data_IF_597913200336
#
_entry.id   IF_597913200336
#
_cell.length_a   1.000
_cell.length_b   1.000
_cell.length_c   1.000
_cell.angle_alpha   90.00
_cell.angle_beta   90.00
_cell.angle_gamma   90.00
#
_symmetry.space_group_name_H-M   'P 1'
#
loop_
_entity.id
_entity.type
_entity.pdbx_description
1 polymer ?
#
# COMPACT_ATOMS: atom_id res chain seq x y z
N UNK A 1 13.50 -47.28 -36.02
CA UNK A 1 15.37 -46.41 -35.39
C UNK A 1 15.42 -45.06 -35.20
N UNK A 2 15.31 -44.17 -34.62
CA UNK A 2 15.79 -42.72 -34.77
C UNK A 2 14.14 -41.63 -34.38
N UNK A 3 14.68 -41.90 -32.98
CA UNK A 3 14.11 -40.88 -32.09
C UNK A 3 14.67 -39.68 -32.37
N UNK A 4 14.63 -38.59 -32.50
CA UNK A 4 15.34 -37.18 -32.61
C UNK A 4 14.23 -36.13 -31.46
N UNK A 5 15.44 -36.27 -30.65
CA UNK A 5 15.02 -35.28 -29.85
C UNK A 5 14.53 -33.69 -29.87
N UNK A 6 13.04 -33.30 -29.98
CA UNK A 6 13.05 -31.54 -29.76
C UNK A 6 13.42 -31.39 -27.92
N UNK A 7 14.14 -30.96 -28.00
CA UNK A 7 14.32 -30.73 -26.39
C UNK A 7 14.32 -28.77 -26.40
N UNK A 8 12.63 -28.91 -25.90
CA UNK A 8 12.03 -27.64 -25.75
C UNK A 8 13.09 -26.74 -24.81
N UNK A 9 13.84 -25.42 -25.57
CA UNK A 9 14.18 -24.80 -24.90
C UNK A 9 13.07 -24.06 -23.80
N UNK A 10 13.50 -24.30 -22.80
CA UNK A 10 12.95 -23.80 -21.80
C UNK A 10 13.27 -22.45 -21.71
N UNK A 11 12.65 -21.38 -22.23
CA UNK A 11 13.18 -20.15 -22.44
C UNK A 11 13.14 -19.39 -21.01
N UNK A 12 13.86 -19.28 -20.03
CA UNK A 12 13.50 -18.48 -18.52
C UNK A 12 12.94 -16.99 -18.87
N UNK A 13 12.07 -17.14 -19.09
CA UNK A 13 11.08 -15.71 -18.70
C UNK A 13 11.52 -14.72 -17.51
N UNK A 14 12.44 -14.31 -17.53
CA UNK A 14 12.91 -13.14 -16.42
C UNK A 14 11.62 -13.04 -15.61
N UNK A 15 11.61 -13.46 -14.12
CA UNK A 15 10.53 -12.89 -13.45
C UNK A 15 10.28 -11.58 -13.15
N UNK A 16 9.98 -10.72 -14.24
CA UNK A 16 10.15 -9.15 -14.39
C UNK A 16 9.17 -8.33 -13.08
N UNK A 17 7.93 -9.39 -13.31
CA UNK A 17 7.29 -8.98 -12.46
C UNK A 17 7.42 -8.98 -10.86
N UNK A 18 8.22 -10.04 -10.40
CA UNK A 18 8.49 -10.64 -9.37
C UNK A 18 9.46 -9.94 -8.12
N UNK A 19 10.25 -9.61 -9.87
CA UNK A 19 11.43 -8.05 -9.73
C UNK A 19 11.07 -7.11 -9.36
N UNK A 20 9.90 -6.47 -10.05
CA UNK A 20 8.87 -5.05 -9.66
C UNK A 20 8.20 -4.95 -8.57
N UNK A 21 7.93 -6.27 -8.28
CA UNK A 21 7.10 -5.77 -6.82
C UNK A 21 7.82 -5.50 -5.72
N UNK A 22 9.11 -6.62 -5.51
CA UNK A 22 10.57 -6.34 -4.69
C UNK A 22 11.19 -4.93 -4.67
N UNK A 23 11.25 -4.57 -6.60
CA UNK A 23 11.60 -3.24 -5.83
C UNK A 23 10.96 -2.00 -5.43
N UNK A 24 9.60 -2.40 -5.57
CA UNK A 24 8.60 -1.60 -5.38
C UNK A 24 8.63 -1.81 -3.65
N UNK A 25 8.34 -2.08 -3.18
CA UNK A 25 8.51 -2.87 -2.00
C UNK A 25 9.82 -2.02 -1.25
N UNK A 26 10.52 -2.17 -1.75
CA UNK A 26 12.13 -1.84 -1.11
C UNK A 26 12.02 -0.32 -1.51
N UNK A 27 11.45 0.39 -2.61
CA UNK A 27 11.13 1.73 -3.13
C UNK A 27 10.51 2.19 -2.05
N UNK A 28 9.05 2.52 -1.44
CA UNK A 28 8.01 2.58 -0.76
C UNK A 28 8.51 2.27 0.28
N UNK A 29 9.57 1.29 1.00
CA UNK A 29 10.06 1.51 2.14
C UNK A 29 10.56 2.25 2.33
N UNK A 30 11.83 2.85 1.95
CA UNK A 30 12.52 3.00 1.84
C UNK A 30 12.28 4.93 2.06
N UNK A 31 11.39 5.30 1.07
CA UNK A 31 10.64 6.00 1.15
C UNK A 31 9.75 6.30 1.92
N UNK A 32 8.68 5.66 2.92
CA UNK A 32 8.33 5.99 3.72
C UNK A 32 9.18 6.21 5.02
N UNK A 33 9.99 5.17 5.35
CA UNK A 33 11.40 5.70 6.33
C UNK A 33 11.67 7.16 5.79
N UNK A 34 11.93 7.88 4.73
CA UNK A 34 12.05 9.34 4.54
C UNK A 34 11.38 10.19 4.83
N UNK A 35 10.13 9.99 4.40
CA UNK A 35 8.88 10.92 5.10
C UNK A 35 9.13 10.81 6.85
N UNK A 36 9.27 9.81 7.16
CA UNK A 36 8.68 9.48 8.43
C UNK A 36 10.01 10.47 9.53
N UNK A 37 11.24 10.31 9.25
CA UNK A 37 12.73 11.23 9.55
C UNK A 37 12.38 12.36 9.51
N UNK A 38 11.57 13.25 7.97
CA UNK A 38 11.01 14.72 7.84
C UNK A 38 10.35 14.52 9.11
N UNK A 39 9.14 14.30 9.27
CA UNK A 39 8.34 14.24 10.19
C UNK A 39 8.74 14.22 11.86
N UNK A 40 9.22 12.97 12.44
CA UNK A 40 9.67 13.19 13.38
C UNK A 40 11.01 14.43 13.47
N UNK A 41 11.42 15.15 12.88
CA UNK A 41 12.46 16.15 12.55
C UNK A 41 11.38 17.40 13.03
N UNK A 42 9.89 17.61 12.51
CA UNK A 42 9.32 19.11 12.70
C UNK A 42 8.12 18.55 13.62
N UNK A 43 8.06 17.67 14.09
CA UNK A 43 6.92 17.17 15.49
C UNK A 43 7.46 15.99 16.43
N UNK A 44 8.49 15.89 17.27
CA UNK A 44 9.30 14.80 17.92
C UNK A 44 7.95 13.94 18.74
N UNK A 45 7.12 14.70 19.23
CA UNK A 45 6.25 14.41 20.14
C UNK A 45 4.90 13.38 19.28
N UNK A 46 4.88 13.05 18.27
CA UNK A 46 3.97 12.04 17.57
C UNK A 46 4.33 10.37 17.76
N UNK A 47 5.62 10.31 18.21
CA UNK A 47 5.88 9.11 17.74
C UNK A 47 6.21 8.52 19.96
N UNK A 48 5.37 7.07 20.53
CA UNK A 48 5.00 6.87 21.41
C UNK A 48 6.09 7.13 22.27
N UNK A 49 6.36 7.25 23.96
CA UNK A 49 7.30 7.75 24.45
C UNK A 49 7.53 6.60 25.61
N UNK A 50 6.57 5.84 25.91
CA UNK A 50 6.65 4.53 26.19
C UNK A 50 5.94 3.08 26.02
N UNK A 51 6.75 2.18 26.36
CA UNK A 51 6.29 1.01 25.58
C UNK A 51 4.31 0.21 26.16
N UNK A 52 4.35 1.09 27.14
CA UNK A 52 2.46 1.09 27.47
C UNK A 52 1.94 1.86 26.66
N UNK A 53 2.00 2.81 26.21
CA UNK A 53 1.33 4.11 25.37
C UNK A 53 1.50 2.94 24.04
N UNK A 54 2.56 2.01 23.34
CA UNK A 54 2.49 1.70 22.06
C UNK A 54 1.14 0.44 22.04
N UNK A 55 1.26 -0.18 23.09
CA UNK A 55 0.13 -0.84 23.40
C UNK A 55 -1.32 -0.84 23.52
N UNK A 56 -1.56 0.57 23.98
CA UNK A 56 -2.95 1.06 24.04
C UNK A 56 -3.17 1.66 22.42
N UNK A 57 -1.91 1.98 21.62
CA UNK A 57 -2.46 2.54 20.45
C UNK A 57 -2.85 0.79 19.76
N UNK A 58 -2.19 -0.01 19.68
CA UNK A 58 -2.09 -1.04 18.97
C UNK A 58 -3.99 -1.44 19.62
N UNK A 59 -4.37 -1.72 20.66
CA UNK A 59 -5.54 -2.09 20.87
C UNK A 59 -6.69 -1.11 20.32
N UNK A 60 -6.42 0.24 20.33
CA UNK A 60 -6.86 1.75 20.08
C UNK A 60 -7.55 1.37 18.21
N UNK A 61 -5.83 1.16 17.44
CA UNK A 61 -5.85 1.04 15.95
C UNK A 61 -6.36 -0.22 15.78
N UNK A 62 -6.53 -1.23 15.78
CA UNK A 62 -7.14 -2.70 15.96
C UNK A 62 -8.98 -2.31 16.00
N UNK A 63 -9.43 -2.08 16.84
CA UNK A 63 -10.34 -1.70 17.16
C UNK A 63 -11.19 -0.84 15.73
N UNK A 64 -10.54 0.58 15.36
CA UNK A 64 -10.48 1.23 14.37
C UNK A 64 -10.66 0.26 13.56
N UNK A 65 -9.52 -0.16 12.89
CA UNK A 65 -9.36 -1.40 11.84
C UNK A 65 -11.05 -2.22 11.64
N UNK A 66 -10.98 -2.80 12.87
CA UNK A 66 -12.62 -3.55 13.00
C UNK A 66 -13.79 -3.08 12.25
N UNK A 67 -13.69 -1.78 13.36
CA UNK A 67 -14.93 -0.75 12.99
C UNK A 67 -15.19 -0.11 11.90
N UNK A 68 -13.92 0.10 11.40
CA UNK A 68 -13.33 0.87 9.42
C UNK A 68 -14.35 -0.30 8.37
N UNK A 69 -13.71 -1.51 9.34
CA UNK A 69 -13.89 -2.34 8.11
C UNK A 69 -15.55 -2.85 8.16
N UNK A 70 -16.26 -2.68 9.22
CA UNK A 70 -17.63 -2.94 9.09
C UNK A 70 -18.53 -1.75 8.47
N UNK A 71 -17.79 -0.72 8.83
CA UNK A 71 -18.24 0.51 8.12
C UNK A 71 -18.74 0.12 6.51
N UNK A 72 -17.10 0.21 6.25
CA UNK A 72 -16.68 -0.20 4.77
C UNK A 72 -18.13 -0.88 4.02
N UNK A 73 -17.66 -1.99 4.74
CA UNK A 73 -18.97 -3.21 4.34
C UNK A 73 -20.13 -2.51 4.25
N UNK A 74 -20.76 -2.08 5.46
CA UNK A 74 -22.01 -1.57 5.86
C UNK A 74 -22.42 -0.36 4.87
N UNK A 75 -21.74 0.56 3.96
CA UNK A 75 -21.64 1.57 3.28
C UNK A 75 -21.65 0.98 1.98
N UNK A 76 -20.95 -0.33 1.34
CA UNK A 76 -20.84 -0.51 0.58
C UNK A 76 -22.18 -1.77 0.08
N UNK A 77 -22.92 -2.11 1.33
CA UNK A 77 -24.31 -2.85 1.39
C UNK A 77 -25.75 -1.74 0.60
N UNK A 78 -25.16 -0.64 1.35
CA UNK A 78 -26.43 0.35 1.50
C UNK A 78 -26.12 1.89 0.18
N UNK A 79 -25.13 2.14 -0.52
CA UNK A 79 -24.51 2.84 -1.61
C UNK A 79 -24.21 1.76 -2.22
N UNK A 80 -24.57 2.77 -3.87
CA UNK A 80 -23.83 2.55 -5.47
C UNK A 80 -22.47 2.40 -5.36
N UNK A 81 -21.97 1.23 -5.51
CA UNK A 81 -20.38 1.15 -6.37
C UNK A 81 -19.55 2.30 -6.20
N UNK A 82 -19.91 3.68 -7.22
CA UNK A 82 -19.62 4.35 -7.37
C UNK A 82 -18.98 5.08 -6.24
N UNK A 83 -19.70 4.82 -4.86
CA UNK A 83 -19.09 5.66 -3.42
C UNK A 83 -17.78 5.25 -3.01
N UNK A 84 -18.07 3.86 -3.19
CA UNK A 84 -16.63 3.12 -3.26
C UNK A 84 -15.75 3.70 -3.77
N UNK A 85 -16.05 3.94 -4.76
CA UNK A 85 -14.39 4.25 -5.72
C UNK A 85 -14.35 5.50 -5.89
N UNK A 86 -15.21 6.79 -5.38
CA UNK A 86 -14.86 8.05 -4.69
C UNK A 86 -13.98 7.91 -2.96
N UNK A 87 -14.57 7.26 -2.47
CA UNK A 87 -13.93 6.81 -0.98
C UNK A 87 -12.79 6.52 -1.10
N UNK A 88 -11.99 5.56 -1.67
CA UNK A 88 -11.06 5.11 -2.45
C UNK A 88 -10.23 6.66 -3.51
N UNK A 89 -10.78 6.88 -3.96
CA UNK A 89 -9.96 7.78 -4.55
C UNK A 89 -9.37 9.36 -3.66
N UNK A 90 -10.45 9.53 -2.71
CA UNK A 90 -10.54 11.06 -2.02
C UNK A 90 -9.49 10.05 -0.63
N UNK A 91 -9.30 8.85 -0.51
CA UNK A 91 -8.28 8.50 0.95
C UNK A 91 -6.99 8.49 -0.09
N UNK A 92 -6.71 8.42 -1.48
CA UNK A 92 -5.66 8.65 -1.57
C UNK A 92 -5.12 9.72 -1.88
N UNK A 93 -5.68 10.65 -2.56
CA UNK A 93 -5.71 12.08 -2.16
C UNK A 93 -5.39 12.74 -0.79
N UNK A 94 -5.83 12.34 0.09
CA UNK A 94 -5.56 12.90 1.23
C UNK A 94 -4.06 12.25 1.59
N UNK A 95 -3.95 10.92 0.99
CA UNK A 95 -2.54 10.51 1.38
C UNK A 95 -1.50 10.81 0.74
N UNK A 96 -2.12 11.51 -0.51
CA UNK A 96 -0.92 11.94 -1.16
C UNK A 96 -0.18 13.68 -0.68
N UNK A 97 -2.07 14.58 -0.12
CA UNK A 97 -1.58 15.44 0.10
C UNK A 97 -1.07 15.49 1.46
N UNK A 98 -1.07 14.19 2.36
CA UNK A 98 -0.29 14.09 3.46
C UNK A 98 1.51 13.63 3.64
N UNK A 99 1.48 13.50 2.85
CA UNK A 99 3.60 13.36 2.02
C UNK A 99 3.77 14.20 1.70
N UNK A 100 2.91 15.45 1.10
CA UNK A 100 3.46 16.13 0.57
C UNK A 100 3.76 17.28 1.17
N UNK A 101 2.89 17.48 2.18
CA UNK A 101 2.48 18.30 3.41
C UNK A 101 4.10 18.21 3.59
N UNK A 102 4.64 16.76 4.39
CA UNK A 102 6.05 16.71 4.78
C UNK A 102 7.03 17.04 3.63
N UNK A 103 7.51 16.70 2.84
CA UNK A 103 7.99 17.02 1.20
C UNK A 103 7.73 18.05 1.30
N UNK A 104 7.09 18.90 1.30
CA UNK A 104 6.90 20.60 0.22
C UNK A 104 8.20 21.32 1.96
N UNK A 105 7.86 20.86 2.85
CA UNK A 105 9.00 21.54 4.02
C UNK A 105 10.64 21.48 3.60
N UNK A 106 10.86 20.31 2.61
CA UNK A 106 12.17 20.23 2.68
C UNK A 106 12.28 20.93 1.19
N UNK A 107 11.34 20.72 0.21
CA UNK A 107 11.89 21.45 -1.34
C UNK A 107 11.48 22.62 -1.37
N UNK A 108 10.29 23.31 -0.47
CA UNK A 108 10.18 24.67 -0.94
C UNK A 108 11.02 25.58 -0.11
N UNK A 109 11.52 26.92 -0.81
CA UNK A 109 12.57 27.70 -0.17
C UNK A 109 11.39 28.95 0.27
N UNK A 110 10.15 29.35 -0.37
CA UNK A 110 9.16 30.22 -0.43
C UNK A 110 7.70 29.25 0.42
N UNK A 111 7.04 30.22 0.94
CA UNK A 111 5.48 30.21 1.36
C UNK A 111 4.52 29.90 0.37
N UNK A 112 5.21 30.45 -0.88
CA UNK A 112 3.97 30.12 -1.81
C UNK A 112 3.99 29.22 -2.50
N UNK A 113 5.80 29.10 -2.81
CA UNK A 113 6.00 27.09 -3.28
C UNK A 113 5.62 25.98 -2.76
N UNK A 114 5.81 26.24 -1.02
CA UNK A 114 5.03 25.50 -0.12
C UNK A 114 3.55 25.04 -0.33
N UNK A 115 3.04 25.68 -0.24
CA UNK A 115 1.30 26.11 -0.82
C UNK A 115 0.74 25.70 -2.06
N UNK A 116 1.68 25.74 -3.03
CA UNK A 116 1.43 25.72 -4.30
C UNK A 116 1.64 24.27 -4.88
N UNK A 117 2.95 23.38 -4.08
CA UNK A 117 3.08 22.01 -4.37
C UNK A 117 1.98 20.92 -3.39
N UNK A 118 2.18 21.84 -2.32
CA UNK A 118 1.05 20.53 -1.33
C UNK A 118 -0.35 20.80 -2.17
N UNK A 119 -0.56 21.67 -2.67
CA UNK A 119 -2.39 21.56 -3.12
C UNK A 119 -2.21 20.75 -4.86
N UNK A 120 -1.15 21.34 -5.24
CA UNK A 120 -0.65 20.99 -7.22
C UNK A 120 -0.52 19.40 -6.69
N UNK A 121 0.08 18.52 -6.28
CA UNK A 121 0.51 17.35 -6.33
C UNK A 121 -0.80 16.15 -5.79
N UNK A 122 -1.44 16.55 -4.45
CA UNK A 122 -2.57 15.94 -5.02
C UNK A 122 -3.94 16.01 -5.86
N UNK A 123 -3.79 17.11 -6.17
CA UNK A 123 -4.66 17.88 -7.53
C UNK A 123 -4.52 16.78 -8.60
N UNK A 124 -3.23 16.98 -8.84
CA UNK A 124 -2.75 15.73 -10.21
C UNK A 124 -2.94 14.68 -10.03
N UNK A 125 -2.51 13.75 -9.02
CA UNK A 125 -2.85 12.44 -8.90
C UNK A 125 -4.44 11.91 -8.64
N UNK A 126 -5.00 13.39 -8.08
CA UNK A 126 -6.71 12.72 -8.30
C UNK A 126 -7.14 13.08 -9.83
N UNK A 127 -6.24 14.20 -10.27
CA UNK A 127 -7.04 14.25 -11.69
C UNK A 127 -6.91 13.41 -12.42
N UNK A 128 -5.34 12.61 -12.31
CA UNK A 128 -5.04 11.57 -13.12
C UNK A 128 -5.98 9.98 -13.26
N UNK A 129 -6.05 9.88 -11.73
CA UNK A 129 -6.73 9.01 -10.76
C UNK A 129 -8.85 9.11 -11.81
N UNK A 130 -9.09 10.42 -11.90
CA UNK A 130 -10.46 10.60 -12.45
C UNK A 130 -10.86 10.02 -13.90
N UNK A 131 -9.23 10.83 -14.51
CA UNK A 131 -9.54 10.74 -16.21
C UNK A 131 -8.84 9.72 -16.90
N UNK A 132 -8.01 9.12 -16.26
CA UNK A 132 -7.03 8.41 -17.16
C UNK A 132 -6.43 6.75 -15.76
N UNK A 133 -7.70 5.99 -15.91
CA UNK A 133 -7.38 4.88 -14.73
C UNK A 133 -6.81 3.93 -15.53
N UNK A 134 -5.23 4.24 -15.74
CA UNK A 134 -3.93 3.44 -16.37
C UNK A 134 -3.57 2.79 -15.26
N UNK A 135 -2.94 1.50 -15.50
CA UNK A 135 -2.65 0.80 -14.70
C UNK A 135 -1.39 1.35 -14.16
N UNK A 136 -0.26 1.66 -14.64
CA UNK A 136 0.60 3.05 -14.32
C UNK A 136 0.42 3.68 -13.24
N UNK A 137 -0.48 4.76 -13.62
CA UNK A 137 -1.26 5.87 -12.82
C UNK A 137 -1.56 4.97 -11.22
N UNK A 138 -2.53 4.05 -11.41
CA UNK A 138 -3.24 2.98 -10.09
C UNK A 138 -1.52 2.69 -9.22
N UNK A 139 -0.53 2.61 -10.24
CA UNK A 139 0.38 1.63 -9.41
C UNK A 139 0.97 2.60 -8.49
N UNK A 140 1.15 4.09 -9.08
CA UNK A 140 1.76 5.30 -8.36
C UNK A 140 0.91 5.78 -7.46
N UNK A 141 0.11 5.73 -7.25
CA UNK A 141 -1.02 6.38 -6.14
C UNK A 141 -0.77 5.13 -5.64
N UNK A 142 -1.37 3.71 -5.70
CA UNK A 142 -1.21 2.63 -4.67
C UNK A 142 0.20 3.08 -3.93
N UNK A 143 1.74 3.38 -4.78
CA UNK A 143 3.13 3.39 -3.83
C UNK A 143 2.97 3.93 -2.81
N UNK A 144 2.38 5.72 -3.26
CA UNK A 144 1.97 6.75 -2.06
C UNK A 144 1.24 6.12 -1.01
N UNK A 145 0.06 5.51 -1.27
CA UNK A 145 -0.73 5.31 -0.15
C UNK A 145 -0.24 3.79 0.92
N UNK A 146 0.95 3.04 -0.12
CA UNK A 146 1.48 2.26 0.65
C UNK A 146 2.29 2.59 1.94
N UNK A 147 3.47 3.73 1.13
CA UNK A 147 4.58 4.47 1.97
C UNK A 147 3.94 5.33 2.46
N UNK A 148 2.88 6.27 2.49
CA UNK A 148 2.06 6.94 3.29
C UNK A 148 1.36 5.96 4.29
N UNK A 149 0.76 5.04 4.17
CA UNK A 149 0.23 3.86 5.58
C UNK A 149 1.03 3.65 6.44
N UNK A 150 2.39 2.88 5.64
CA UNK A 150 3.94 2.50 6.52
C UNK A 150 4.49 3.56 7.28
N UNK A 151 4.40 5.10 6.49
CA UNK A 151 5.01 6.06 7.68
C UNK A 151 4.09 6.34 8.60
N UNK A 152 3.04 6.61 8.71
CA UNK A 152 2.36 7.21 10.10
C UNK A 152 1.70 6.06 10.81
N UNK A 153 1.53 4.56 10.20
CA UNK A 153 1.77 3.73 11.56
C UNK A 153 2.59 3.04 11.88
N UNK A 154 3.74 2.89 11.17
CA UNK A 154 5.33 2.63 11.66
C UNK A 154 5.39 3.55 12.97
N UNK A 155 5.11 5.31 12.92
CA UNK A 155 5.76 5.99 13.68
C UNK A 155 4.92 6.14 15.07
N UNK A 156 3.48 5.84 14.69
CA UNK A 156 2.48 6.03 16.12
C UNK A 156 2.45 4.78 16.35
N UNK A 157 2.67 3.19 16.26
CA UNK A 157 2.74 2.40 17.13
C UNK A 157 4.05 1.96 17.63
N UNK A 158 5.03 2.39 17.16
CA UNK A 158 6.38 1.59 17.84
C UNK A 158 6.85 0.18 17.44
N UNK A 159 7.88 -0.21 17.75
CA UNK A 159 8.51 -1.36 17.18
C UNK A 159 7.90 -2.84 17.98
N UNK A 160 7.36 -2.37 19.50
CA UNK A 160 6.88 -3.89 19.83
C UNK A 160 5.71 -4.03 19.65
N UNK A 161 4.99 -2.84 19.41
CA UNK A 161 3.36 -2.70 19.40
C UNK A 161 2.91 -3.07 17.72
N UNK A 162 4.10 -2.53 16.87
CA UNK A 162 3.72 -3.00 15.27
C UNK A 162 4.29 -4.48 15.35
N UNK A 163 5.23 -5.08 16.19
CA UNK A 163 4.92 -6.78 15.97
C UNK A 163 3.91 -7.40 16.70
N UNK A 164 3.13 -6.77 17.43
CA UNK A 164 2.10 -7.71 17.92
C UNK A 164 1.12 -6.90 16.82
N UNK A 165 0.57 -5.99 16.91
CA UNK A 165 -0.26 -5.63 15.26
C UNK A 165 -0.35 -6.75 14.33
N UNK A 166 1.24 -6.43 13.82
CA UNK A 166 1.44 -7.77 12.90
C UNK A 166 0.90 -9.13 13.00
N UNK A 167 1.61 -9.51 13.76
CA UNK A 167 1.04 -10.95 14.68
C UNK A 167 -0.26 -11.23 14.66
N UNK A 168 -1.10 -10.42 15.29
CA UNK A 168 -2.32 -10.73 15.56
C UNK A 168 -3.44 -9.96 14.43
N UNK A 169 -2.53 -9.62 13.13
CA UNK A 169 -3.12 -9.75 11.82
C UNK A 169 -2.48 -10.82 11.46
N UNK A 170 -1.95 -11.47 11.32
CA UNK A 170 -1.17 -12.76 10.12
C UNK A 170 -2.20 -13.68 11.25
N UNK A 171 -2.14 -13.81 12.55
CA UNK A 171 -3.26 -14.85 13.02
C UNK A 171 -4.86 -14.98 12.27
N UNK A 172 -5.03 -13.76 12.35
CA UNK A 172 -6.47 -13.67 11.73
C UNK A 172 -6.42 -13.79 10.26
N UNK A 173 -5.88 -13.72 9.69
CA UNK A 173 -5.73 -13.80 8.52
C UNK A 173 -5.05 -14.97 8.19
N UNK A 174 -4.59 -16.08 8.81
CA UNK A 174 -4.28 -17.78 8.81
C UNK A 174 -5.91 -18.29 8.93
N UNK A 175 -6.34 -17.84 10.25
CA UNK A 175 -7.98 -18.07 10.80
C UNK A 175 -8.66 -18.10 9.70
N UNK A 176 -8.71 -17.01 9.00
CA UNK A 176 -9.91 -16.74 7.70
C UNK A 176 -10.02 -17.58 6.86
N UNK A 177 -8.43 -17.82 5.98
CA UNK A 177 -7.94 -18.49 4.92
C UNK A 177 -8.19 -20.29 5.58
N UNK A 178 -7.82 -20.52 6.40
CA UNK A 178 -7.85 -22.28 7.07
C UNK A 178 -9.28 -22.55 7.54
N UNK A 179 -10.01 -21.50 8.65
CA UNK A 179 -10.98 -22.05 9.41
C UNK A 179 -12.37 -21.65 8.97
N UNK A 180 -12.44 -20.71 8.23
CA UNK A 180 -13.94 -20.48 7.81
C UNK A 180 -13.83 -20.21 6.28
N UNK A 181 -13.10 -19.94 5.66
CA UNK A 181 -12.77 -20.35 3.96
C UNK A 181 -13.75 -19.15 3.09
N UNK A 182 -14.02 -18.28 4.48
CA UNK A 182 -15.47 -17.22 4.26
C UNK A 182 -14.48 -15.97 3.17
N UNK A 183 -13.31 -15.72 3.00
CA UNK A 183 -12.42 -15.42 2.10
C UNK A 183 -12.46 -15.57 0.62
N UNK A 184 -12.93 -16.84 0.17
CA UNK A 184 -13.33 -17.61 -0.69
C UNK A 184 -14.76 -17.53 -1.52
N UNK A 185 -15.33 -17.04 -0.46
CA UNK A 185 -16.59 -16.60 -0.90
C UNK A 185 -17.37 -15.07 -1.01
N UNK A 186 -16.34 -14.52 -0.16
CA UNK A 186 -16.31 -12.75 -0.55
C UNK A 186 -15.97 -12.25 -2.03
N UNK A 187 -14.40 -12.91 -2.14
CA UNK A 187 -13.83 -12.70 -3.54
C UNK A 187 -14.83 -13.13 -4.81
N UNK A 188 -15.75 -13.98 -4.85
CA UNK A 188 -16.70 -14.21 -5.29
C UNK A 188 -17.85 -13.11 -5.71
N UNK A 189 -17.74 -12.14 -4.84
CA UNK A 189 -18.81 -10.68 -4.53
C UNK A 189 -18.26 -9.68 -5.31
N UNK A 190 -16.58 -9.49 -4.69
CA UNK A 190 -15.70 -8.54 -5.06
C UNK A 190 -14.93 -8.14 -6.63
N UNK A 191 -14.98 -9.68 -7.11
CA UNK A 191 -14.37 -9.57 -8.50
C UNK A 191 -15.21 -8.89 -9.61
N UNK A 192 -16.51 -8.78 -9.23
CA UNK A 192 -17.57 -8.41 -10.49
C UNK A 192 -17.43 -6.82 -10.63
N UNK A 193 -16.68 -5.86 -9.82
CA UNK A 193 -16.70 -4.77 -9.25
C UNK A 193 -15.68 -3.64 -9.32
N UNK A 194 -14.87 -4.12 -10.54
CA UNK A 194 -13.40 -2.98 -10.60
C UNK A 194 -12.83 -2.10 -9.97
N UNK A 195 -12.45 -2.92 -8.50
CA UNK A 195 -12.03 -1.48 -7.53
C UNK A 195 -10.87 -1.58 -7.57
N UNK A 196 -10.04 -0.45 -7.90
CA UNK A 196 -8.29 -0.57 -7.57
C UNK A 196 -8.05 -0.73 -6.13
N UNK A 197 -7.50 -1.94 -5.91
CA UNK A 197 -6.96 -2.40 -4.88
C UNK A 197 -6.15 -3.07 -4.90
N UNK A 198 -5.42 -3.33 -5.71
CA UNK A 198 -4.37 -3.97 -6.24
C UNK A 198 -3.73 -3.26 -7.48
N UNK A 199 -2.31 -3.88 -6.84
CA UNK A 199 -0.99 -3.29 -7.66
C UNK A 199 -1.12 -4.27 -9.12
N UNK A 200 -0.89 -3.69 -10.29
CA UNK A 200 -1.17 -4.17 -11.72
C UNK A 200 0.51 -4.92 -12.33
N UNK A 201 1.03 -5.33 -12.12
CA UNK A 201 2.07 -5.53 -12.90
C UNK A 201 1.96 -6.44 -14.25
N UNK A 202 2.55 -5.96 -15.49
CA UNK A 202 2.69 -6.53 -16.47
C UNK A 202 3.48 -7.38 -16.67
N UNK A 203 3.65 -8.71 -16.82
CA UNK A 203 4.46 -10.07 -17.37
C UNK A 203 5.49 -9.80 -18.68
N UNK A 204 4.97 -9.19 -19.76
CA UNK A 204 5.10 -8.53 -20.99
C UNK A 204 4.57 -6.98 -21.01
N UNK A 205 6.25 -6.03 -20.96
CA UNK A 205 6.12 -4.60 -20.85
C UNK A 205 6.04 -4.18 -22.78
N UNK A 206 6.46 -5.12 -23.72
CA UNK A 206 6.13 -5.41 -24.92
C UNK A 206 4.53 -5.46 -25.48
N UNK A 207 3.83 -6.00 -24.45
CA UNK A 207 2.14 -6.03 -24.74
C UNK A 207 1.52 -5.05 -24.24
N UNK A 208 1.00 -3.79 -24.77
CA UNK A 208 0.36 -2.91 -23.85
C UNK A 208 -0.71 -3.32 -23.45
N UNK A 209 -0.67 -3.73 -21.94
CA UNK A 209 -1.44 -3.92 -21.03
C UNK A 209 -2.90 -2.98 -21.10
N UNK A 210 -3.63 -3.03 -22.10
CA UNK A 210 -5.07 -1.96 -22.18
C UNK A 210 -5.90 -2.05 -20.63
N UNK A 211 -7.00 -1.43 -20.61
CA UNK A 211 -8.09 -1.41 -20.05
C UNK A 211 -7.93 -3.16 -19.05
N UNK A 212 -7.11 -3.50 -18.27
CA UNK A 212 -7.47 -4.63 -17.73
C UNK A 212 -8.80 -5.41 -16.86
N UNK A 213 -9.92 -5.90 -17.76
CA UNK A 213 -10.88 -6.53 -16.77
C UNK A 213 -10.43 -7.70 -15.61
N UNK A 214 -10.21 -7.91 -14.50
CA UNK A 214 -10.20 -8.88 -13.38
C UNK A 214 -11.16 -9.69 -13.94
N UNK A 215 -10.48 -11.04 -13.82
CA UNK A 215 -11.44 -12.43 -14.19
C UNK A 215 -11.32 -13.19 -13.50
N UNK A 216 -12.14 -13.98 -13.14
CA UNK A 216 -12.51 -15.59 -11.87
C UNK A 216 -11.81 -16.20 -11.47
N UNK A 217 -10.29 -16.25 -12.64
CA UNK A 217 -9.74 -17.38 -12.17
C UNK A 217 -8.14 -17.49 -11.70
N UNK A 218 -8.23 -16.16 -11.43
CA UNK A 218 -6.66 -15.56 -11.45
C UNK A 218 -6.53 -15.10 -12.51
N UNK A 219 -5.40 -14.63 -13.29
CA UNK A 219 -4.98 -13.62 -14.49
C UNK A 219 -4.76 -14.69 -15.19
N UNK A 220 -6.11 -14.99 -16.00
CA UNK A 220 -6.41 -15.95 -17.19
C UNK A 220 -6.14 -15.89 -18.56
N UNK A 221 -5.10 -14.98 -18.76
CA UNK A 221 -4.42 -14.30 -19.65
C UNK A 221 -2.76 -13.79 -18.48
N UNK A 222 -1.48 -14.91 -19.07
CA UNK A 222 -0.38 -14.95 -18.06
C UNK A 222 0.46 -13.42 -18.21
N UNK A 223 -0.82 -12.76 -18.27
CA UNK A 223 -0.15 -11.15 -18.75
C UNK A 223 0.18 -10.38 -17.75
N UNK A 224 -0.82 -10.26 -16.37
CA UNK A 224 -0.31 -9.51 -15.07
C UNK A 224 -0.08 -10.21 -14.35
N UNK A 225 0.54 -9.28 -13.25
CA UNK A 225 0.77 -9.61 -11.72
C UNK A 225 0.13 -9.14 -10.83
N UNK A 226 -0.78 -9.49 -9.89
CA UNK A 226 -1.84 -8.15 -9.09
C UNK A 226 -1.34 -8.62 -7.70
N UNK A 227 -1.33 -7.35 -6.69
CA UNK A 227 -1.13 -7.74 -5.39
C UNK A 227 -1.69 -6.63 -4.75
N UNK A 228 -1.92 -7.29 -3.84
CA UNK A 228 -2.52 -5.97 -2.60
C UNK A 228 -2.06 -5.02 -2.21
N UNK A 229 -2.35 -3.59 -1.67
CA UNK A 229 -1.58 -2.96 -1.45
C UNK A 229 -1.40 -2.93 0.36
N UNK A 230 -2.12 -4.12 1.07
CA UNK A 230 -2.11 -4.24 2.42
C UNK A 230 -0.88 -5.19 2.33
N UNK A 231 -0.01 -6.15 1.83
CA UNK A 231 1.16 -7.37 1.37
C UNK A 231 2.31 -5.86 1.17
N UNK A 232 2.05 -4.89 0.61
CA UNK A 232 3.04 -3.72 0.23
C UNK A 232 3.28 -2.94 2.29
N UNK A 233 2.03 -2.59 2.39
CA UNK A 233 2.30 -1.71 3.39
C UNK A 233 2.30 -1.90 4.74
N UNK A 234 1.50 -3.45 5.16
CA UNK A 234 1.73 -3.75 6.55
C UNK A 234 3.36 -4.34 6.93
N UNK A 235 4.08 -5.27 6.45
CA UNK A 235 5.41 -5.12 6.35
C UNK A 235 6.76 -3.76 6.28
N UNK A 236 5.75 -3.03 5.44
CA UNK A 236 6.63 -1.54 6.02
C UNK A 236 6.34 -0.98 6.81
N UNK A 237 5.70 -1.09 7.94
CA UNK A 237 5.14 -0.56 9.28
C UNK A 237 6.32 -1.22 10.11
N UNK A 238 6.71 -2.19 9.79
CA UNK A 238 7.43 -2.34 10.79
C UNK A 238 8.78 -1.83 10.35
N UNK A 239 9.00 -1.89 9.25
CA UNK A 239 10.39 -1.10 8.97
C UNK A 239 10.28 -0.07 9.10
N UNK A 240 9.48 1.10 8.73
CA UNK A 240 9.26 2.61 9.56
C UNK A 240 9.52 1.96 11.13
N UNK A 241 9.05 1.49 11.49
CA UNK A 241 9.00 1.50 12.96
C UNK A 241 10.23 1.21 13.56
N UNK A 242 11.13 -0.30 13.10
CA UNK A 242 12.55 -0.41 13.08
C UNK A 242 13.69 0.90 13.20
N UNK A 243 13.09 1.40 11.64
CA UNK A 243 14.04 2.56 11.51
C UNK A 243 14.08 3.46 12.41
N UNK A 244 12.95 4.00 13.03
CA UNK A 244 12.63 5.13 13.80
C UNK A 244 13.20 5.26 15.24
N UNK A 245 12.83 3.83 15.58
CA UNK A 245 13.92 3.27 16.95
C UNK A 245 14.91 3.58 16.86
N UNK A 246 15.38 2.74 15.82
CA UNK A 246 17.18 2.82 15.50
C UNK A 246 17.48 4.53 15.71
N UNK A 247 17.04 5.12 14.94
CA UNK A 247 17.51 6.79 14.83
C UNK A 247 17.21 7.11 16.62
N UNK A 248 16.36 7.16 17.20
CA UNK A 248 16.14 7.31 18.56
C UNK A 248 16.82 7.07 20.08
N UNK A 249 18.01 5.95 19.51
CA UNK A 249 18.82 5.06 19.85
C UNK A 249 20.06 5.69 19.75
N UNK A 250 20.42 7.12 18.50
CA UNK A 250 21.67 7.58 17.83
C UNK A 250 21.77 6.58 17.31
N UNK A 251 22.09 5.46 16.65
CA UNK A 251 22.49 4.39 16.03
C UNK A 251 22.33 4.88 14.27
N UNK A 252 21.67 5.99 13.99
CA UNK A 252 21.71 6.66 12.84
C UNK A 252 21.47 7.66 13.13
N UNK A 253 22.75 8.67 13.00
CA UNK A 253 22.39 10.17 12.64
C UNK A 253 23.61 10.42 11.80
N UNK A 254 23.26 11.36 10.92
CA UNK A 254 24.59 12.29 9.65
C UNK A 254 25.06 12.98 10.28
#
# INVERSE_FOLDING_TARGET
MRGGRRKMSEKYEFPVAEVTILVLFIASSVFAVYIASIALAVQPSVAPSTTTSGLVYVVYYLAAAIVFSALLIFLGRRFKLNFLKWLFVAMIGLMVFYIWNYLGLVIADTYAEYYTIIIAAPVIIVLLLIFENEWYVVDVAGFFLCSGMSFVLGIILGVWAAVIFLALFAIYDYISVYKTKHMIGLAKIALDRDLPMLFIFPTDFSKGVGKIEISEDGISDHRAMALGFGDVAFPGIMVVASAMYGMRIGHFVP
#
